data_IF_565316824122
#
_entry.id   IF_565316824122
#
_cell.length_a   1.000
_cell.length_b   1.000
_cell.length_c   1.000
_cell.angle_alpha   90.00
_cell.angle_beta   90.00
_cell.angle_gamma   90.00
#
_symmetry.space_group_name_H-M   'P 1'
#
loop_
_entity.id
_entity.type
_entity.pdbx_description
1 polymer ?
#
# COMPACT_ATOMS: atom_id res chain seq x y z
N UNK A 1 -35.76 27.81 51.01
CA UNK A 1 -36.25 26.82 50.49
C UNK A 1 -35.88 27.05 48.65
N UNK A 2 -34.71 26.18 48.34
CA UNK A 2 -35.72 25.42 47.41
C UNK A 2 -35.65 25.75 45.75
N UNK A 3 -34.43 26.05 45.14
CA UNK A 3 -34.16 25.10 44.29
C UNK A 3 -32.67 25.61 43.24
N UNK A 4 -31.81 25.15 43.21
CA UNK A 4 -30.80 25.11 42.36
C UNK A 4 -30.83 24.42 40.87
N UNK A 5 -31.28 25.06 39.65
CA UNK A 5 -30.73 24.15 38.80
C UNK A 5 -29.91 25.07 37.25
N UNK A 6 -28.11 24.66 37.89
CA UNK A 6 -27.79 24.50 36.77
C UNK A 6 -28.42 24.05 35.29
N UNK A 7 -28.32 24.38 34.39
CA UNK A 7 -28.05 23.89 32.95
C UNK A 7 -27.02 24.22 32.58
N UNK A 8 -26.02 22.95 33.00
CA UNK A 8 -25.06 22.38 32.12
C UNK A 8 -24.86 22.02 30.59
N UNK A 9 -25.51 22.81 29.79
CA UNK A 9 -25.37 22.17 28.38
C UNK A 9 -24.71 21.46 27.81
N UNK A 10 -23.84 20.23 28.50
CA UNK A 10 -22.51 19.61 27.56
C UNK A 10 -23.10 18.16 27.34
N UNK A 11 -23.14 18.71 25.61
CA UNK A 11 -23.50 17.02 25.02
C UNK A 11 -24.07 17.53 23.84
N UNK A 12 -23.38 17.21 22.53
CA UNK A 12 -21.66 16.45 22.22
C UNK A 12 -21.52 16.60 20.56
N UNK A 13 -20.42 17.08 20.63
CA UNK A 13 -19.76 16.95 19.15
C UNK A 13 -20.36 15.73 18.76
N UNK A 14 -21.37 15.98 17.91
CA UNK A 14 -21.81 14.87 16.64
C UNK A 14 -20.67 15.24 15.74
N UNK A 15 -19.71 14.49 15.52
CA UNK A 15 -18.96 14.67 14.53
C UNK A 15 -19.42 13.29 13.09
N UNK A 16 -19.67 14.05 12.04
CA UNK A 16 -20.14 13.46 10.80
C UNK A 16 -19.05 12.80 10.46
N UNK A 17 -18.59 11.82 10.94
CA UNK A 17 -17.66 10.57 11.06
C UNK A 17 -17.99 9.96 9.66
N UNK A 18 -17.60 10.31 8.68
CA UNK A 18 -18.28 9.18 7.40
C UNK A 18 -17.14 7.97 7.73
N UNK A 19 -17.07 6.94 6.97
CA UNK A 19 -17.25 5.62 7.44
C UNK A 19 -15.43 6.09 6.58
N UNK A 20 -14.05 5.87 7.25
CA UNK A 20 -13.01 6.09 7.25
C UNK A 20 -12.74 5.84 5.91
N UNK A 21 -11.92 7.10 4.74
CA UNK A 21 -11.81 6.26 3.59
C UNK A 21 -10.21 5.26 3.23
N UNK A 22 -10.03 5.24 2.01
CA UNK A 22 -8.88 3.63 1.97
C UNK A 22 -7.62 4.57 2.72
N UNK A 23 -6.53 4.08 3.07
CA UNK A 23 -5.35 4.58 4.11
C UNK A 23 -5.74 5.10 5.11
N UNK A 24 -6.68 5.16 5.58
CA UNK A 24 -7.04 5.65 7.07
C UNK A 24 -7.06 4.40 8.31
N UNK A 25 -6.65 4.53 9.59
CA UNK A 25 -6.74 3.31 10.26
C UNK A 25 -8.48 3.00 10.71
N UNK A 26 -8.61 1.32 11.51
CA UNK A 26 -10.09 0.77 11.15
C UNK A 26 -9.64 0.07 12.14
N UNK A 27 -10.25 -0.55 12.88
CA UNK A 27 -10.60 -1.68 13.61
C UNK A 27 -10.89 -2.88 13.36
N UNK A 28 -12.54 -2.36 12.79
CA UNK A 28 -13.24 -3.81 12.01
C UNK A 28 -13.60 -3.62 10.93
N UNK A 29 -14.02 -4.52 9.73
CA UNK A 29 -14.35 -4.18 8.38
C UNK A 29 -15.55 -3.23 8.27
N UNK A 30 -16.20 -3.04 9.24
CA UNK A 30 -17.36 -2.43 9.21
C UNK A 30 -17.12 -0.85 9.38
N UNK A 31 -15.95 -0.58 9.42
CA UNK A 31 -15.16 0.88 9.88
C UNK A 31 -15.34 1.79 8.27
N UNK A 32 -14.93 0.40 7.52
CA UNK A 32 -14.16 1.17 6.33
C UNK A 32 -15.44 1.10 5.33
N UNK A 33 -15.11 2.26 4.26
CA UNK A 33 -16.07 2.72 3.49
C UNK A 33 -16.20 2.09 2.78
N UNK A 34 -17.55 1.79 2.42
CA UNK A 34 -17.90 0.40 0.93
C UNK A 34 -17.30 -0.25 -0.15
N UNK A 35 -16.47 -1.18 -0.13
CA UNK A 35 -15.75 -1.83 -1.00
C UNK A 35 -14.20 -1.70 0.16
N UNK A 36 -14.03 -1.42 1.14
CA UNK A 36 -12.80 -1.35 1.42
C UNK A 36 -12.65 -2.55 2.59
N UNK A 37 -11.98 -3.18 3.16
CA UNK A 37 -11.44 -4.17 4.46
C UNK A 37 -10.62 -3.34 5.17
N UNK A 38 -10.52 -3.90 6.12
CA UNK A 38 -9.71 -3.46 7.48
C UNK A 38 -8.44 -4.50 7.51
N UNK A 39 -7.41 -3.81 7.20
CA UNK A 39 -6.41 -4.87 6.73
C UNK A 39 -5.09 -4.76 8.02
N UNK A 40 -4.67 -5.92 8.55
CA UNK A 40 -3.22 -5.27 9.29
C UNK A 40 -2.40 -5.22 8.45
N UNK A 41 -1.58 -4.38 8.54
CA UNK A 41 -0.28 -4.10 8.15
C UNK A 41 0.95 -3.84 8.84
N UNK A 42 2.03 -3.80 8.49
CA UNK A 42 3.25 -4.05 9.20
C UNK A 42 3.06 -4.69 10.91
N UNK A 43 4.26 -5.09 11.05
CA UNK A 43 4.16 -5.48 12.00
C UNK A 43 3.72 -5.44 13.10
N UNK A 44 3.39 -3.67 13.62
CA UNK A 44 3.01 -3.40 15.26
C UNK A 44 1.27 -2.75 14.72
N UNK A 45 0.33 -3.76 14.80
CA UNK A 45 -0.91 -4.32 14.98
C UNK A 45 -1.50 -3.06 14.52
N UNK A 46 -0.84 -2.14 13.37
CA UNK A 46 -1.40 -1.27 12.67
C UNK A 46 -2.47 -2.32 11.17
N UNK A 47 -3.79 -1.30 11.80
CA UNK A 47 -4.82 -1.75 10.44
C UNK A 47 -5.29 -0.64 9.75
N UNK A 48 -5.06 -0.92 8.80
CA UNK A 48 -5.91 0.24 7.49
C UNK A 48 -6.82 -0.27 6.76
N UNK A 49 -8.04 0.50 6.05
CA UNK A 49 -8.95 0.32 5.28
C UNK A 49 -8.41 0.48 3.91
N UNK A 50 -8.42 -0.84 3.28
CA UNK A 50 -7.64 -1.03 2.00
C UNK A 50 -8.21 -1.47 0.80
N UNK A 51 -8.87 -1.10 -0.16
CA UNK A 51 -9.12 -1.39 -1.31
C UNK A 51 -8.92 -2.95 -1.80
N UNK A 52 -9.31 -4.00 -2.00
CA UNK A 52 -9.28 -5.46 -2.27
C UNK A 52 -8.53 -5.14 -3.47
N UNK A 53 -7.25 -6.07 -4.16
CA UNK A 53 -6.92 -6.56 -5.62
C UNK A 53 -6.38 -7.61 -5.60
N UNK A 54 -6.43 -7.99 -7.03
CA UNK A 54 -6.15 -9.61 -7.22
C UNK A 54 -4.74 -9.75 -7.56
N UNK A 55 -3.34 -10.07 -6.46
CA UNK A 55 -2.45 -9.94 -6.98
C UNK A 55 -1.29 -11.22 -8.04
N UNK A 56 -2.61 -11.99 -8.37
CA UNK A 56 -1.99 -12.78 -9.93
C UNK A 56 -2.36 -11.81 -11.16
N UNK A 57 -3.61 -11.07 -11.19
CA UNK A 57 -4.23 -9.57 -12.10
C UNK A 57 -3.00 -8.57 -12.12
N UNK A 58 -2.91 -7.66 -10.84
CA UNK A 58 -2.15 -7.00 -10.89
C UNK A 58 -1.39 -6.71 -9.53
N UNK A 59 -0.57 -5.12 -10.30
CA UNK A 59 0.91 -5.29 -9.23
C UNK A 59 0.74 -3.89 -8.98
N UNK A 60 0.14 -3.34 -9.60
CA UNK A 60 -0.02 -1.33 -9.47
C UNK A 60 -1.37 -1.63 -9.37
N UNK A 61 -1.86 -0.91 -8.27
CA UNK A 61 -3.23 -0.20 -7.95
C UNK A 61 -3.79 0.87 -8.65
N UNK A 62 -4.29 0.78 -9.49
CA UNK A 62 -5.01 2.13 -9.91
C UNK A 62 -5.97 2.93 -9.22
N UNK A 63 -5.73 4.21 -9.28
CA UNK A 63 -6.15 5.41 -8.26
C UNK A 63 -7.71 5.02 -8.22
N UNK A 64 -8.10 5.30 -6.58
CA UNK A 64 -9.43 6.53 -6.22
C UNK A 64 -9.41 7.33 -7.02
N UNK A 65 -10.41 8.49 -7.00
CA UNK A 65 -10.27 9.65 -7.28
C UNK A 65 -9.07 10.43 -7.12
N UNK A 66 -8.40 10.63 -5.93
CA UNK A 66 -7.57 11.13 -5.32
C UNK A 66 -5.97 11.39 -5.64
N UNK A 67 -6.09 10.12 -7.01
CA UNK A 67 -4.58 10.08 -7.56
C UNK A 67 -2.98 9.86 -7.23
N UNK A 68 -3.00 8.60 -6.53
CA UNK A 68 -1.79 8.05 -5.40
C UNK A 68 -2.26 6.37 -6.06
N UNK A 69 -1.06 6.09 -7.05
CA UNK A 69 -1.02 4.63 -7.31
C UNK A 69 -0.75 3.39 -6.36
N UNK A 70 -1.48 2.53 -5.70
CA UNK A 70 -0.69 1.55 -4.78
C UNK A 70 -0.11 0.35 -5.32
N UNK A 71 0.49 -0.67 -4.32
CA UNK A 71 0.77 -1.49 -4.74
C UNK A 71 0.03 -2.62 -4.26
N UNK A 72 -0.30 -3.50 -4.90
CA UNK A 72 -0.96 -4.51 -4.60
C UNK A 72 -0.45 -5.68 -3.28
N UNK A 73 -0.40 -6.03 -2.61
CA UNK A 73 0.63 -6.40 -1.65
C UNK A 73 -0.48 -7.89 -1.29
N UNK A 74 0.10 -8.70 -1.81
CA UNK A 74 0.08 -10.17 -1.22
C UNK A 74 -0.53 -10.73 -0.09
N UNK A 75 -1.66 -11.43 0.31
CA UNK A 75 -2.09 -11.70 1.46
C UNK A 75 -2.86 -13.39 2.08
N UNK A 76 -3.01 -13.86 3.04
CA UNK A 76 -3.41 -14.98 3.07
C UNK A 76 -4.76 -15.02 1.85
N UNK A 77 -5.55 -14.33 2.66
CA UNK A 77 -6.95 -14.39 1.68
C UNK A 77 -7.11 -13.30 0.56
N UNK A 78 -6.11 -13.61 -0.17
CA UNK A 78 -6.17 -12.28 -1.79
C UNK A 78 -5.15 -10.97 -1.54
N UNK A 79 -5.36 -10.05 -2.06
CA UNK A 79 -4.52 -8.79 -1.79
C UNK A 79 -4.98 -7.66 -1.55
N UNK A 80 -4.12 -6.68 -1.06
CA UNK A 80 -4.49 -5.20 -0.84
C UNK A 80 -3.80 -4.35 -1.12
N UNK A 81 -4.54 -3.28 -2.14
CA UNK A 81 -4.21 -1.99 -2.21
C UNK A 81 -3.29 -1.15 -1.23
N UNK A 82 -2.04 -1.59 -0.89
CA UNK A 82 -1.46 -0.42 -0.08
C UNK A 82 -0.39 0.85 -0.97
N UNK A 83 -0.88 1.80 -0.12
CA UNK A 83 -0.48 2.89 -0.46
C UNK A 83 0.89 3.45 -0.06
N UNK A 84 1.73 2.71 0.24
CA UNK A 84 3.02 2.81 0.55
C UNK A 84 3.28 3.26 1.82
N UNK A 85 4.89 3.29 2.34
CA UNK A 85 5.53 3.69 3.70
C UNK A 85 6.38 4.90 3.76
N UNK A 86 7.41 4.93 4.46
CA UNK A 86 8.26 5.69 4.18
C UNK A 86 10.04 5.17 3.54
N UNK A 87 10.39 3.96 3.80
CA UNK A 87 11.24 3.57 2.82
C UNK A 87 11.50 3.71 1.47
N UNK A 88 12.90 4.29 1.18
CA UNK A 88 12.44 4.97 0.05
C UNK A 88 13.32 3.53 -1.03
N UNK A 89 12.98 3.83 -2.77
CA UNK A 89 13.75 3.22 -3.46
C UNK A 89 15.26 3.01 -3.16
N UNK A 90 15.50 1.68 -3.42
CA UNK A 90 17.14 1.44 -2.96
C UNK A 90 17.71 0.82 -1.93
N UNK A 91 16.61 1.30 -0.29
CA UNK A 91 16.96 1.27 0.61
C UNK A 91 16.44 -0.14 1.18
N UNK A 92 17.05 -0.69 2.49
CA UNK A 92 16.67 -1.81 3.20
C UNK A 92 15.22 -1.59 3.75
N UNK A 93 14.65 -2.88 3.49
CA UNK A 93 13.36 -3.13 3.68
C UNK A 93 13.08 -4.22 4.47
N UNK A 94 11.94 -4.80 5.48
CA UNK A 94 11.73 -5.71 6.08
C UNK A 94 10.42 -6.77 5.37
N UNK A 95 9.11 -5.35 4.47
CA UNK A 95 8.25 -5.97 3.83
C UNK A 95 8.30 -4.85 3.15
N UNK A 96 7.29 -5.21 1.79
CA UNK A 96 6.90 -4.27 0.71
C UNK A 96 5.63 -3.31 1.51
N UNK A 97 5.06 -3.20 2.26
CA UNK A 97 4.46 -2.14 3.19
C UNK A 97 5.73 -0.97 4.24
N UNK A 98 6.87 -1.57 4.14
CA UNK A 98 7.67 -0.53 4.36
C UNK A 98 8.42 0.93 3.33
N UNK A 99 8.10 -0.15 1.91
CA UNK A 99 8.55 0.75 0.91
C UNK A 99 7.50 2.03 0.28
N UNK A 100 8.28 2.99 0.04
CA UNK A 100 7.29 4.41 -0.49
C UNK A 100 5.88 3.71 -1.85
N UNK A 101 5.16 4.64 -1.87
CA UNK A 101 4.27 4.74 -2.88
C UNK A 101 4.62 3.91 -3.89
N UNK A 102 4.09 3.21 -4.37
CA UNK A 102 4.19 2.52 -6.15
C UNK A 102 5.84 1.16 -5.80
N UNK A 103 6.41 0.95 -4.23
CA UNK A 103 7.35 0.31 -4.65
C UNK A 103 7.46 -1.38 -3.67
N UNK A 104 7.84 -2.16 -4.00
CA UNK A 104 8.06 -3.55 -3.42
C UNK A 104 9.04 -3.98 -2.84
N UNK A 105 9.27 -4.85 -1.31
CA UNK A 105 10.26 -5.26 -1.08
C UNK A 105 10.69 -6.46 -1.72
N UNK A 106 12.16 -6.15 -2.26
CA UNK A 106 12.44 -7.70 -3.43
C UNK A 106 13.55 -7.93 -2.83
N UNK A 107 13.81 -9.21 -2.51
CA UNK A 107 14.89 -9.77 -2.01
C UNK A 107 15.97 -9.90 -3.57
N UNK A 108 17.10 -9.15 -3.46
CA UNK A 108 18.17 -9.52 -4.72
C UNK A 108 19.44 -10.47 -3.86
N UNK A 109 19.37 -11.25 -3.23
CA UNK A 109 20.12 -12.38 -2.60
C UNK A 109 21.06 -11.36 -1.59
N UNK A 110 21.62 -10.43 -1.61
CA UNK A 110 22.20 -9.52 -0.30
C UNK A 110 21.49 -9.70 1.35
N UNK A 111 20.37 -8.72 0.49
CA UNK A 111 19.92 -7.88 1.53
C UNK A 111 18.12 -7.28 0.42
N UNK A 112 17.24 -7.55 0.91
CA UNK A 112 15.90 -6.93 0.74
C UNK A 112 15.88 -5.66 0.34
N UNK A 113 15.81 -5.22 -0.81
CA UNK A 113 15.41 -3.56 -1.31
C UNK A 113 14.16 -3.24 -1.47
N UNK A 114 13.55 -2.03 -1.29
CA UNK A 114 12.77 -1.25 -1.73
C UNK A 114 12.86 -1.40 -3.50
N UNK A 115 12.31 -1.55 -4.30
CA UNK A 115 12.04 -1.52 -5.79
C UNK A 115 11.18 -1.27 -6.44
N UNK A 116 11.38 -0.35 -7.68
CA UNK A 116 9.49 0.28 -8.10
C UNK A 116 8.78 -1.09 -8.69
N UNK A 117 7.28 -1.09 -8.65
CA UNK A 117 6.77 -1.81 -9.37
C UNK A 117 6.42 -1.91 -10.89
N UNK A 118 6.32 -3.12 -11.17
CA UNK A 118 5.56 -2.87 -12.66
C UNK A 118 5.06 -4.14 -13.26
N UNK A 119 4.48 -3.72 -13.89
CA UNK A 119 3.87 -4.97 -14.89
C UNK A 119 4.38 -5.23 -15.64
N UNK A 120 4.27 -6.74 -16.02
CA UNK A 120 5.34 -7.29 -16.88
C UNK A 120 4.56 -7.05 -18.51
N UNK A 121 3.48 -6.62 -18.32
CA UNK A 121 2.69 -6.99 -19.74
C UNK A 121 2.62 -5.23 -20.75
N UNK A 122 2.77 -4.44 -19.24
CA UNK A 122 3.34 -3.01 -19.45
C UNK A 122 4.10 -2.05 -18.81
N UNK A 123 5.54 -2.90 -19.22
CA UNK A 123 6.87 -2.01 -18.41
C UNK A 123 6.81 -0.34 -18.24
N UNK A 124 7.18 -0.10 -17.36
CA UNK A 124 7.03 1.14 -16.73
C UNK A 124 8.06 1.71 -16.38
N UNK A 125 9.04 1.12 -16.34
CA UNK A 125 10.80 1.20 -15.57
C UNK A 125 11.14 2.50 -16.50
N UNK A 126 12.29 3.23 -15.58
CA UNK A 126 12.87 4.58 -16.11
C UNK A 126 13.85 3.92 -16.85
N UNK A 127 14.75 4.65 -17.71
CA UNK A 127 15.45 4.71 -18.24
C UNK A 127 16.70 4.08 -18.04
N UNK A 128 17.31 2.34 -19.10
CA UNK A 128 18.37 1.70 -18.17
C UNK A 128 18.07 0.78 -17.44
N UNK A 129 16.60 0.72 -17.32
CA UNK A 129 16.19 -0.41 -16.51
C UNK A 129 14.97 -1.86 -17.23
N UNK A 130 14.54 -2.44 -17.12
CA UNK A 130 13.81 -3.48 -17.48
C UNK A 130 12.76 -3.94 -16.50
N UNK A 131 11.63 -4.28 -16.77
CA UNK A 131 10.67 -4.92 -15.63
C UNK A 131 10.64 -6.75 -15.76
N UNK A 132 11.68 -7.17 -14.42
CA UNK A 132 11.97 -7.91 -13.97
C UNK A 132 11.16 -8.89 -13.09
N UNK A 133 10.53 -10.02 -13.67
CA UNK A 133 9.39 -10.62 -13.06
C UNK A 133 9.54 -11.38 -12.04
N UNK A 134 8.75 -11.20 -10.83
CA UNK A 134 8.70 -11.80 -9.74
C UNK A 134 8.47 -13.70 -9.35
N UNK A 135 8.18 -13.92 -10.76
CA UNK A 135 7.76 -15.12 -11.22
C UNK A 135 6.30 -15.39 -11.35
N UNK A 136 5.30 -14.74 -10.18
CA UNK A 136 3.88 -14.75 -9.93
C UNK A 136 3.24 -13.28 -10.81
N UNK A 137 1.97 -14.14 -11.93
CA UNK A 137 0.96 -13.52 -12.45
C UNK A 137 1.57 -12.38 -13.28
N UNK A 138 1.58 -11.01 -13.41
CA UNK A 138 2.40 -9.92 -13.85
C UNK A 138 2.98 -9.18 -13.23
N UNK A 139 3.12 -9.72 -11.96
CA UNK A 139 4.10 -8.82 -11.59
C UNK A 139 5.90 -8.93 -11.78
N UNK A 140 5.95 -7.36 -11.47
CA UNK A 140 7.48 -7.79 -11.94
C UNK A 140 7.91 -6.13 -11.08
N UNK A 141 9.64 -5.98 -11.15
CA UNK A 141 10.22 -4.29 -10.72
C UNK A 141 11.49 -4.24 -11.04
N UNK A 142 11.60 -2.54 -10.98
CA UNK A 142 12.59 -2.23 -12.19
C UNK A 142 13.82 -2.77 -11.57
N UNK A 143 14.66 -3.08 -12.06
CA UNK A 143 15.87 -3.51 -12.39
C UNK A 143 16.93 -3.06 -13.48
N UNK A 144 18.05 -2.49 -13.31
CA UNK A 144 18.71 -1.71 -13.71
C UNK A 144 19.27 -3.07 -14.68
N UNK A 145 19.76 -3.22 -16.27
CA UNK A 145 19.36 -3.65 -17.40
C UNK A 145 21.30 -4.13 -17.05
N UNK A 146 21.80 -4.74 -16.58
CA UNK A 146 23.20 -5.16 -16.65
C UNK A 146 23.81 -4.58 -18.15
N UNK A 147 24.70 -3.90 -17.81
CA UNK A 147 25.37 -2.92 -19.42
C UNK A 147 25.95 -4.44 -20.10
N UNK A 148 25.84 -4.55 -21.18
CA UNK A 148 26.89 -5.44 -21.61
C UNK A 148 27.86 -4.69 -21.44
N UNK A 149 29.04 -5.11 -20.80
CA UNK A 149 30.39 -4.77 -20.88
C UNK A 149 30.48 -4.38 -22.91
N UNK A 150 30.80 -3.44 -23.09
CA UNK A 150 31.02 -3.79 -24.69
C UNK A 150 32.47 -4.19 -24.42
N UNK A 151 32.69 -5.33 -24.89
CA UNK A 151 34.23 -5.59 -25.29
C UNK A 151 34.46 -5.18 -26.61
N UNK A 152 35.29 -4.18 -26.26
CA UNK A 152 35.59 -3.72 -27.82
C UNK A 152 37.45 -4.24 -27.41
#
# INVERSE_FOLDING_TARGET
MIRLLLAVALAAFMGCSGAPKVGESCVIDADCRSGASCVAVGGEGLRLCLAPCDPMETVICREDDEGSPGVCLELEDGGACFTGGHVKVGEACDASADCVIGALCVDEGDLPLCRVACDTREPSCLGGQSCVSLGRGHRGYCAAVPSQTRVF
#
